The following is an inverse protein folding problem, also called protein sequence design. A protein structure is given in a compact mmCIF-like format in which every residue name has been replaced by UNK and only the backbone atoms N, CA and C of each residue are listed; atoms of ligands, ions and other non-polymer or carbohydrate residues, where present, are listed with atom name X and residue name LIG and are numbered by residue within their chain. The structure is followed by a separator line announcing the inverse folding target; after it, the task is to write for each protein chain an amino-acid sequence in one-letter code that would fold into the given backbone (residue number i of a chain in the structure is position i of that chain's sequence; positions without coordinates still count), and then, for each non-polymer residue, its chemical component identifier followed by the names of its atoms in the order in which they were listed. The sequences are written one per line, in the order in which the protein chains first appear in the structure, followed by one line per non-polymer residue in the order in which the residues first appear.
data_IF_877866173812
#
_entry.id   IF_877866173812
#
_cell.length_a   1.000
_cell.length_b   1.000
_cell.length_c   1.000
_cell.angle_alpha   90.00
_cell.angle_beta   90.00
_cell.angle_gamma   90.00
#
_symmetry.space_group_name_H-M   'P 1'
#
loop_
_entity.id
_entity.type
_entity.pdbx_description
1 polymer ?
#
# COMPACT_ATOMS: atom_id res chain seq x y z
N UNK A 1 8.43 -13.77 -24.86
CA UNK A 1 9.37 -13.39 -24.09
C UNK A 1 8.45 -13.41 -22.43
N UNK A 2 9.31 -14.11 -21.36
CA UNK A 2 8.57 -14.47 -20.13
C UNK A 2 8.87 -12.60 -19.36
N UNK A 3 8.14 -13.01 -18.19
CA UNK A 3 8.24 -11.26 -17.93
C UNK A 3 9.87 -11.86 -16.80
N UNK A 4 10.81 -10.99 -16.73
CA UNK A 4 11.85 -10.89 -16.23
C UNK A 4 11.38 -11.17 -14.55
N UNK A 5 12.39 -11.71 -14.03
CA UNK A 5 12.29 -12.25 -12.45
C UNK A 5 12.75 -11.57 -11.23
N UNK A 6 12.24 -11.13 -10.29
CA UNK A 6 12.63 -9.73 -9.27
C UNK A 6 14.19 -10.34 -9.42
N UNK A 7 14.98 -11.56 -9.21
CA UNK A 7 16.54 -11.83 -8.94
C UNK A 7 16.87 -10.52 -10.22
N UNK A 8 16.39 -10.83 -11.44
CA UNK A 8 16.74 -10.53 -12.95
C UNK A 8 16.73 -8.87 -12.46
N UNK A 9 15.53 -8.22 -12.25
CA UNK A 9 15.05 -6.76 -12.17
C UNK A 9 16.22 -5.91 -11.35
N UNK A 10 16.04 -6.64 -9.44
CA UNK A 10 17.34 -6.16 -8.85
C UNK A 10 18.35 -6.17 -9.60
N UNK A 11 19.13 -7.35 -9.51
CA UNK A 11 20.37 -7.21 -10.66
C UNK A 11 20.62 -5.67 -11.39
N UNK A 12 19.62 -5.61 -12.28
CA UNK A 12 20.06 -4.18 -13.33
C UNK A 12 19.60 -3.17 -12.34
N UNK A 13 18.60 -3.38 -11.80
CA UNK A 13 18.24 -1.62 -10.98
C UNK A 13 17.88 -1.44 -9.46
N UNK A 14 18.67 -2.17 -8.78
CA UNK A 14 18.85 -1.91 -7.34
C UNK A 14 18.36 -1.05 -6.55
N UNK A 15 18.70 -0.22 -6.98
CA UNK A 15 17.86 1.16 -6.07
C UNK A 15 16.88 1.20 -6.35
N UNK A 16 15.53 0.52 -7.23
CA UNK A 16 13.98 0.40 -7.04
C UNK A 16 13.51 -0.65 -6.22
N UNK A 17 14.37 -1.21 -5.80
CA UNK A 17 14.33 -2.15 -4.28
C UNK A 17 14.56 -1.23 -3.27
N UNK A 18 14.74 -0.14 -3.08
CA UNK A 18 15.12 0.95 -1.77
C UNK A 18 13.93 1.93 -1.58
N UNK A 19 13.00 1.72 -1.00
CA UNK A 19 11.53 3.17 -1.21
C UNK A 19 12.11 4.22 -0.80
N UNK A 20 13.41 4.90 0.09
CA UNK A 20 13.85 6.21 -0.67
C UNK A 20 14.55 6.45 -2.37
N UNK A 21 15.26 5.34 -2.49
CA UNK A 21 15.31 5.50 -3.96
C UNK A 21 14.32 5.48 -5.31
N UNK A 22 13.92 4.53 -4.91
CA UNK A 22 12.16 4.23 -5.94
C UNK A 22 11.73 5.61 -5.72
N UNK A 23 11.37 6.62 -4.46
CA UNK A 23 11.21 7.20 -5.12
C UNK A 23 11.38 8.93 -5.44
N UNK A 24 12.73 8.64 -5.34
CA UNK A 24 13.71 9.84 -5.64
C UNK A 24 13.81 9.61 -7.24
N UNK A 25 13.65 7.99 -7.70
CA UNK A 25 13.87 8.02 -9.11
C UNK A 25 12.51 8.42 -9.95
N UNK A 26 11.85 7.96 -9.41
CA UNK A 26 9.84 8.61 -9.70
C UNK A 26 9.72 10.39 -9.71
N UNK A 27 10.64 10.80 -8.90
CA UNK A 27 10.54 12.35 -8.93
C UNK A 27 11.37 12.82 -9.91
N UNK A 28 12.77 12.30 -10.00
CA UNK A 28 13.67 12.60 -11.09
C UNK A 28 12.84 12.42 -12.39
N UNK A 29 12.11 11.26 -12.74
CA UNK A 29 11.59 11.34 -14.00
C UNK A 29 10.08 11.84 -14.21
N UNK A 30 8.97 12.10 -13.33
CA UNK A 30 7.76 12.55 -13.32
C UNK A 30 7.94 14.12 -12.95
N UNK A 31 8.86 14.85 -12.05
CA UNK A 31 9.11 16.09 -11.33
C UNK A 31 7.55 16.02 -10.11
N UNK A 32 7.19 14.57 -9.99
CA UNK A 32 6.02 14.33 -8.69
C UNK A 32 6.78 13.70 -7.55
N UNK A 33 6.68 14.45 -6.49
CA UNK A 33 7.14 14.00 -5.21
C UNK A 33 5.87 12.95 -4.50
N UNK A 34 6.10 12.04 -4.60
CA UNK A 34 5.01 10.64 -4.16
C UNK A 34 4.25 11.07 -2.74
N UNK A 35 5.41 11.05 -2.08
CA UNK A 35 5.45 10.79 -0.67
C UNK A 35 5.01 12.27 -0.27
N UNK A 36 5.17 13.39 -0.53
CA UNK A 36 4.93 14.22 -0.10
C UNK A 36 3.43 14.92 -0.87
N UNK A 37 3.13 14.40 -1.71
CA UNK A 37 2.01 14.40 -2.71
C UNK A 37 0.91 13.19 -2.09
N UNK A 38 1.39 11.97 -1.43
CA UNK A 38 0.52 11.67 -0.60
C UNK A 38 0.30 11.95 0.85
N UNK A 39 0.96 13.27 1.09
CA UNK A 39 0.90 12.96 2.88
C UNK A 39 0.51 14.64 2.44
N UNK A 40 0.23 15.70 1.75
CA UNK A 40 -0.43 16.65 1.25
C UNK A 40 -1.72 15.63 1.38
N UNK A 41 -2.08 15.10 0.76
CA UNK A 41 -3.64 14.50 -0.25
C UNK A 41 -4.45 13.80 0.92
N UNK A 42 -3.63 12.98 1.98
CA UNK A 42 -4.14 12.22 3.47
C UNK A 42 -4.58 13.67 4.44
N UNK A 43 -3.48 14.97 4.11
CA UNK A 43 -4.37 16.20 4.86
C UNK A 43 -5.32 17.05 4.53
N UNK A 44 -4.77 16.95 3.30
CA UNK A 44 -6.15 18.06 2.47
C UNK A 44 -8.19 17.41 2.37
N UNK A 45 -7.72 15.71 2.14
CA UNK A 45 -8.86 14.96 1.68
C UNK A 45 -9.10 13.73 2.87
N UNK A 46 -7.90 13.80 3.78
CA UNK A 46 -8.30 12.82 5.07
C UNK A 46 -9.43 13.01 5.66
N UNK A 47 -9.59 14.64 6.23
CA UNK A 47 -10.83 14.82 7.03
C UNK A 47 -12.15 14.36 6.50
N UNK A 48 -12.34 15.15 5.00
CA UNK A 48 -13.61 15.15 4.41
C UNK A 48 -14.00 13.14 4.35
N UNK A 49 -13.13 12.80 4.33
CA UNK A 49 -12.99 11.20 4.02
C UNK A 49 -13.43 10.33 5.17
N UNK A 50 -12.94 10.93 6.40
CA UNK A 50 -13.04 10.87 8.07
C UNK A 50 -14.63 11.34 8.32
N UNK A 51 -14.86 12.22 8.05
CA UNK A 51 -16.65 13.11 8.17
C UNK A 51 -17.52 12.07 7.54
N UNK A 52 -17.05 11.92 5.97
CA UNK A 52 -18.32 11.45 5.13
C UNK A 52 -18.03 9.63 5.95
N UNK A 53 -17.46 9.11 6.26
CA UNK A 53 -17.71 7.72 6.88
C UNK A 53 -18.83 7.73 8.15
N UNK A 54 -18.14 8.80 8.86
CA UNK A 54 -19.01 8.98 10.69
C UNK A 54 -20.36 8.79 10.24
N UNK A 55 -20.37 9.66 9.53
CA UNK A 55 -21.87 10.65 8.74
C UNK A 55 -22.54 9.97 8.26
N UNK A 56 -22.24 9.00 7.14
CA UNK A 56 -23.09 8.23 5.97
C UNK A 56 -23.03 6.29 6.30
N UNK A 57 -21.71 6.17 7.35
CA UNK A 57 -21.29 4.54 6.71
C UNK A 57 -22.56 3.72 7.85
N UNK A 58 -23.32 3.10 7.11
CA UNK A 58 -24.48 1.93 7.97
C UNK A 58 -23.47 0.47 7.87
N UNK A 59 -22.00 0.57 7.64
CA UNK A 59 -21.20 -0.63 7.62
C UNK A 59 -20.71 -0.70 8.67
N UNK A 60 -20.37 -2.00 9.33
CA UNK A 60 -20.20 -2.35 10.84
C UNK A 60 -18.85 -2.35 11.07
N UNK A 61 -18.42 -2.77 9.66
CA UNK A 61 -16.80 -2.49 9.50
C UNK A 61 -15.77 -1.91 9.61
N UNK A 62 -16.66 -0.74 8.70
CA UNK A 62 -16.02 0.88 8.85
C UNK A 62 -16.57 1.37 10.31
N UNK A 63 -17.18 1.25 10.80
CA UNK A 63 -18.03 1.43 12.14
C UNK A 63 -16.57 0.98 13.26
N UNK A 64 -16.11 -0.25 13.37
CA UNK A 64 -14.82 -0.57 13.47
C UNK A 64 -13.93 -0.09 13.67
N UNK A 65 -13.55 0.31 12.55
CA UNK A 65 -12.11 0.56 11.92
C UNK A 65 -12.15 2.04 12.26
N UNK A 66 -13.30 2.89 12.05
CA UNK A 66 -13.56 4.51 13.11
C UNK A 66 -13.05 4.41 14.49
N UNK A 67 -13.44 3.27 14.97
CA UNK A 67 -13.71 2.80 16.73
C UNK A 67 -11.99 3.32 17.28
N UNK A 68 -11.38 2.83 16.16
CA UNK A 68 -9.87 2.84 16.50
C UNK A 68 -8.92 3.93 16.16
N UNK A 69 -9.41 4.87 15.71
CA UNK A 69 -9.12 6.18 14.85
C UNK A 69 -8.19 6.93 15.99
N UNK A 70 -8.12 6.95 17.05
CA UNK A 70 -7.54 7.51 17.99
C UNK A 70 -6.04 7.02 18.59
N UNK A 71 -5.75 5.50 17.90
CA UNK A 71 -4.70 4.89 18.18
C UNK A 71 -3.95 4.74 16.47
N UNK A 72 -4.68 5.13 15.21
CA UNK A 72 -4.11 4.53 14.05
C UNK A 72 -3.54 5.58 13.34
N UNK A 73 -2.54 5.84 13.20
CA UNK A 73 -1.68 6.20 12.30
C UNK A 73 -3.15 7.13 11.22
N UNK A 74 -3.00 8.10 10.79
CA UNK A 74 -3.88 8.52 10.06
C UNK A 74 -4.31 8.14 8.22
N UNK A 75 -2.97 7.84 7.98
CA UNK A 75 -2.53 7.59 6.42
C UNK A 75 -3.19 5.95 6.59
N UNK A 76 -2.94 5.27 7.33
CA UNK A 76 -3.04 4.10 7.45
C UNK A 76 -5.21 3.82 8.20
N UNK A 77 -5.32 4.72 8.64
CA UNK A 77 -6.88 4.85 8.83
C UNK A 77 -7.33 5.13 7.64
N UNK A 78 -6.97 6.15 6.61
CA UNK A 78 -7.44 6.32 5.37
C UNK A 78 -7.51 4.75 4.61
N UNK A 79 -6.94 4.01 4.79
CA UNK A 79 -6.66 2.74 3.79
C UNK A 79 -7.47 1.88 4.54
N UNK A 80 -7.64 1.76 5.54
CA UNK A 80 -8.58 0.64 6.27
C UNK A 80 -9.89 0.82 6.06
N UNK A 81 -10.53 2.50 5.86
CA UNK A 81 -11.86 2.74 6.14
C UNK A 81 -12.53 2.60 4.45
N UNK A 82 -11.43 2.88 3.50
CA UNK A 82 -11.52 2.68 2.11
C UNK A 82 -11.82 1.54 2.05
N UNK A 83 -10.55 0.44 2.23
CA UNK A 83 -11.22 -1.10 1.69
C UNK A 83 -12.34 -1.54 2.40
N UNK A 84 -12.49 -1.38 3.73
CA UNK A 84 -13.60 -1.40 4.55
C UNK A 84 -14.77 -1.24 3.64
N UNK A 85 -14.90 -0.04 3.43
CA UNK A 85 -16.00 1.12 2.48
C UNK A 85 -16.34 -0.12 0.93
N UNK A 86 -15.43 -0.26 0.24
CA UNK A 86 -15.88 -1.20 -0.97
C UNK A 86 -15.27 -2.92 -0.50
N UNK A 87 -15.07 -3.22 0.44
CA UNK A 87 -15.32 -4.75 1.02
C UNK A 87 -14.50 -5.18 0.05
N UNK A 88 -13.24 -4.41 0.13
CA UNK A 88 -12.09 -4.92 -0.43
C UNK A 88 -11.27 -5.98 1.16
N UNK A 89 -10.30 -6.92 0.69
CA UNK A 89 -10.30 -7.82 1.38
C UNK A 89 -8.48 -7.32 1.76
N UNK A 90 -7.61 -7.34 3.24
CA UNK A 90 -6.14 -7.03 2.82
C UNK A 90 -5.40 -7.24 1.62
N UNK A 91 -5.99 -8.73 1.52
CA UNK A 91 -4.72 -9.72 0.69
C UNK A 91 -4.84 -9.27 -0.65
N UNK A 92 -6.29 -8.38 -0.95
CA UNK A 92 -6.40 -7.45 -2.48
C UNK A 92 -5.66 -6.82 -2.71
N UNK A 93 -4.66 -6.03 -1.07
CA UNK A 93 -4.10 -4.90 -1.28
C UNK A 93 -2.12 -5.44 -1.01
N UNK A 94 -2.57 -6.39 0.19
CA UNK A 94 -1.13 -6.39 0.83
C UNK A 94 -0.97 -8.20 0.96
N UNK A 95 0.63 -8.55 0.01
CA UNK A 95 1.07 -9.59 1.04
C UNK A 95 1.63 -9.50 1.71
N UNK A 96 1.28 -10.72 3.01
CA UNK A 96 2.76 -10.87 3.82
C UNK A 96 3.26 -12.11 3.77
N UNK A 97 4.85 -11.59 3.93
CA UNK A 97 5.57 -12.73 3.43
C UNK A 97 6.77 -12.79 5.10
N UNK A 98 7.28 -13.75 4.98
CA UNK A 98 8.31 -14.24 6.02
C UNK A 98 9.47 -13.36 6.11
N UNK A 99 9.96 -12.61 6.94
CA UNK A 99 11.06 -11.85 6.92
C UNK A 99 12.13 -12.25 6.30
N UNK A 100 12.40 -13.56 6.17
CA UNK A 100 13.48 -14.98 5.46
C UNK A 100 13.12 -14.97 4.51
N UNK A 101 12.05 -14.72 3.92
CA UNK A 101 11.41 -15.18 2.63
C UNK A 101 12.56 -14.55 1.34
N UNK A 102 13.35 -15.17 0.95
CA UNK A 102 13.84 -14.82 -0.49
C UNK A 102 12.87 -14.36 -2.09
N UNK A 103 13.08 -13.78 -2.54
CA UNK A 103 12.55 -13.38 -3.53
C UNK A 103 12.33 -14.74 -4.57
N UNK A 104 12.82 -15.83 -4.68
CA UNK A 104 12.25 -16.53 -4.95
C UNK A 104 11.35 -17.79 -4.69
N UNK A 105 11.62 -17.58 -2.91
CA UNK A 105 10.22 -18.28 -2.08
C UNK A 105 8.88 -17.15 -2.27
N UNK A 106 9.07 -15.84 -2.43
CA UNK A 106 7.74 -14.81 -2.63
C UNK A 106 7.40 -14.99 -4.23
N UNK A 107 7.87 -15.21 -5.25
CA UNK A 107 7.22 -15.62 -6.43
C UNK A 107 6.80 -17.19 -6.44
N UNK A 108 7.18 -17.98 -6.01
CA UNK A 108 7.01 -19.60 -5.90
C UNK A 108 5.44 -19.78 -4.77
N UNK A 109 5.61 -18.81 -3.97
CA UNK A 109 4.48 -19.19 -2.74
C UNK A 109 3.64 -18.59 -2.83
N UNK A 110 3.78 -17.19 -2.86
CA UNK A 110 3.04 -16.38 -2.84
C UNK A 110 1.54 -16.12 -4.47
N UNK A 111 1.72 -16.91 -5.51
CA UNK A 111 0.88 -16.92 -6.56
C UNK A 111 0.96 -14.91 -7.30
N UNK A 112 1.25 -14.71 -6.98
CA UNK A 112 1.60 -13.11 -7.27
C UNK A 112 0.68 -12.81 -8.14
N UNK A 113 -0.06 -12.10 -8.07
CA UNK A 113 -1.63 -11.70 -9.17
C UNK A 113 -0.99 -10.59 -10.06
N UNK A 114 -1.50 -10.94 -10.90
CA UNK A 114 -1.45 -9.58 -12.59
C UNK A 114 -1.78 -8.17 -11.85
N UNK A 115 -2.64 -7.82 -10.82
CA UNK A 115 -2.74 -6.74 -10.41
C UNK A 115 -1.32 -6.33 -9.69
N UNK A 116 -1.01 -5.33 -9.15
CA UNK A 116 0.40 -4.95 -8.44
C UNK A 116 -0.36 -4.74 -6.74
N UNK A 117 0.55 -5.72 -6.22
CA UNK A 117 0.44 -5.99 -4.39
C UNK A 117 1.43 -5.26 -3.92
N UNK A 118 1.29 -4.99 -2.28
CA UNK A 118 2.43 -4.24 -1.30
C UNK A 118 2.62 -5.71 -0.97
N UNK A 119 4.14 -6.00 -1.13
CA UNK A 119 4.73 -7.24 -0.15
C UNK A 119 5.60 -6.71 1.38
N UNK A 120 4.73 -6.94 2.53
CA UNK A 120 5.17 -7.03 3.76
C UNK A 120 6.28 -7.65 4.17
N UNK A 121 7.19 -7.49 4.55
CA UNK A 121 8.07 -8.87 4.66
C UNK A 121 7.74 -8.48 6.53
N UNK A 122 7.51 -9.80 7.61
CA UNK A 122 6.60 -9.69 8.73
C UNK A 122 7.88 -10.21 9.72
#
# INVERSE_FOLDING_TARGET
MSAPSVEDIRSQWPYLFHQKSICAHFKLLTDVDVLNAFEMSTIECGKAIIEYFKNKSKNEKVKDVLSQSGNTEMALLHVKLLMSHFQEHEDGLVLHADVAASDADIEKKLNLPASPRLILLG
#
